data_IF_959475408434
#
_entry.id   IF_959475408434
#
_cell.length_a   1.000
_cell.length_b   1.000
_cell.length_c   1.000
_cell.angle_alpha   90.00
_cell.angle_beta   90.00
_cell.angle_gamma   90.00
#
_symmetry.space_group_name_H-M   'P 1'
#
loop_
_entity.id
_entity.type
_entity.pdbx_description
1 polymer ?
#
# COMPACT_ATOMS: atom_id res chain seq x y z
N UNK A 1 1.33 -2.19 -11.92
CA UNK A 1 2.81 -2.14 -11.73
C UNK A 1 3.14 -0.84 -12.49
N UNK A 2 3.08 0.47 -11.90
CA UNK A 2 3.72 1.46 -13.04
C UNK A 2 5.27 1.91 -12.33
N UNK A 3 5.81 0.81 -11.29
CA UNK A 3 7.04 0.98 -10.73
C UNK A 3 7.13 1.74 -9.52
N UNK A 4 5.78 1.98 -8.98
CA UNK A 4 5.67 3.09 -7.55
C UNK A 4 6.78 2.64 -6.38
N UNK A 5 6.65 1.14 -6.19
CA UNK A 5 7.04 0.96 -5.15
C UNK A 5 8.68 0.73 -5.72
N UNK A 6 9.09 0.34 -6.93
CA UNK A 6 11.00 1.07 -7.00
C UNK A 6 10.83 2.19 -6.52
N UNK A 7 10.04 3.13 -7.07
CA UNK A 7 10.47 4.57 -6.75
C UNK A 7 11.03 5.04 -5.57
N UNK A 8 9.76 4.36 -4.46
CA UNK A 8 9.55 4.50 -3.23
C UNK A 8 10.66 3.51 -2.45
N UNK A 9 11.08 2.56 -2.98
CA UNK A 9 12.69 1.75 -2.39
C UNK A 9 13.86 2.65 -2.26
N UNK A 10 13.97 3.04 -3.59
CA UNK A 10 15.15 4.15 -3.93
C UNK A 10 15.00 5.34 -3.23
N UNK A 11 14.18 6.27 -3.30
CA UNK A 11 13.80 6.85 -2.32
C UNK A 11 14.52 6.55 -0.73
N UNK A 12 14.18 5.63 -0.48
CA UNK A 12 14.05 5.25 1.23
C UNK A 12 15.63 4.92 1.09
N UNK A 13 16.49 4.18 -0.07
CA UNK A 13 17.26 3.73 -0.26
C UNK A 13 18.83 4.98 -0.09
N UNK A 14 17.58 5.96 -0.64
CA UNK A 14 18.82 7.45 -0.57
C UNK A 14 18.87 7.94 0.79
N UNK A 15 18.16 8.24 1.34
CA UNK A 15 17.80 8.55 2.83
C UNK A 15 18.13 7.72 3.83
N UNK A 16 18.86 6.29 3.60
CA UNK A 16 19.21 5.41 4.15
C UNK A 16 20.99 5.46 4.36
N UNK A 17 21.50 5.70 3.01
CA UNK A 17 22.84 6.19 2.48
C UNK A 17 22.85 7.36 3.14
N UNK A 18 22.09 8.42 3.42
CA UNK A 18 22.89 9.50 4.27
C UNK A 18 22.51 9.38 5.84
N UNK A 19 22.50 8.37 6.20
CA UNK A 19 22.15 8.10 7.66
C UNK A 19 20.95 7.56 8.29
N UNK A 20 20.13 8.25 7.58
CA UNK A 20 18.94 8.09 8.31
C UNK A 20 17.90 7.06 7.92
N UNK A 21 16.82 6.97 8.78
CA UNK A 21 16.16 6.04 8.62
C UNK A 21 14.57 6.45 7.74
N UNK A 22 14.11 5.00 7.33
CA UNK A 22 13.03 5.31 6.56
C UNK A 22 11.56 4.72 6.79
N UNK A 23 10.63 5.09 6.77
CA UNK A 23 9.32 4.58 6.78
C UNK A 23 8.27 3.88 5.58
N UNK A 24 7.45 3.25 5.46
CA UNK A 24 6.54 2.75 4.39
C UNK A 24 5.39 2.45 5.37
N UNK A 25 4.45 3.76 4.98
CA UNK A 25 2.95 3.38 5.66
C UNK A 25 2.47 2.34 4.64
N UNK A 26 1.28 1.51 4.39
CA UNK A 26 0.40 0.68 3.48
C UNK A 26 -1.58 0.86 4.34
N UNK A 27 -2.54 1.50 3.25
CA UNK A 27 -3.55 1.05 3.94
C UNK A 27 -3.84 0.10 4.97
N UNK A 28 -3.58 -1.33 4.53
CA UNK A 28 -3.91 -2.53 5.23
C UNK A 28 -2.94 -3.50 5.12
N UNK A 29 -3.14 -4.38 6.30
CA UNK A 29 -1.92 -5.39 6.26
C UNK A 29 -1.60 -5.83 5.42
N UNK A 30 -2.58 -6.39 3.99
CA UNK A 30 -2.21 -7.53 3.07
C UNK A 30 -1.02 -6.26 2.65
N UNK A 31 -1.21 -5.25 1.78
CA UNK A 31 -0.27 -4.24 1.28
C UNK A 31 0.78 -4.53 2.20
N UNK A 32 1.25 -3.99 3.56
CA UNK A 32 1.95 -4.03 4.32
C UNK A 32 3.30 -5.26 3.83
N UNK A 33 1.95 -6.61 4.11
CA UNK A 33 3.06 -7.58 4.24
C UNK A 33 3.79 -7.91 2.79
N UNK A 34 2.90 -7.04 1.68
CA UNK A 34 3.38 -7.23 0.50
C UNK A 34 4.62 -6.65 -0.05
N UNK A 35 4.28 -5.18 0.34
CA UNK A 35 5.53 -4.48 0.14
C UNK A 35 6.76 -4.76 1.23
N UNK A 36 6.76 -5.45 2.79
CA UNK A 36 7.37 -5.82 3.25
C UNK A 36 8.02 -7.19 2.43
N UNK A 37 7.62 -7.95 1.38
CA UNK A 37 8.09 -9.28 0.87
C UNK A 37 8.93 -8.95 0.08
N UNK A 38 8.56 -7.77 -0.95
CA UNK A 38 9.12 -6.93 -2.57
C UNK A 38 10.03 -6.81 -2.16
N UNK A 39 10.06 -5.37 -1.00
CA UNK A 39 11.62 -4.93 -0.45
C UNK A 39 12.50 -5.71 -0.30
N UNK A 40 12.30 -6.77 1.37
CA UNK A 40 12.90 -7.91 1.05
C UNK A 40 13.59 -8.43 0.39
N UNK A 41 12.89 -9.05 -0.75
CA UNK A 41 13.71 -9.81 -1.81
C UNK A 41 14.60 -8.96 -2.69
N UNK A 42 14.19 -7.74 -3.02
CA UNK A 42 14.83 -7.00 -3.37
C UNK A 42 16.59 -6.46 -3.16
N UNK A 43 16.29 -5.94 -1.55
CA UNK A 43 17.20 -6.02 -0.94
C UNK A 43 17.92 -6.99 -0.42
N UNK A 44 18.16 -8.35 -0.89
CA UNK A 44 19.01 -9.02 -0.30
C UNK A 44 19.71 -9.24 -0.82
N UNK A 45 20.93 -9.54 -0.24
CA UNK A 45 22.58 -9.03 -0.36
C UNK A 45 23.10 -7.89 -0.08
N UNK A 46 22.18 -6.97 0.34
CA UNK A 46 22.58 -5.61 1.09
C UNK A 46 22.74 -5.85 2.60
N UNK A 47 23.23 -4.66 3.23
CA UNK A 47 23.51 -4.39 4.83
C UNK A 47 22.17 -3.96 5.04
N UNK A 48 21.26 -3.70 4.44
CA UNK A 48 20.05 -2.61 4.29
C UNK A 48 19.11 -3.49 5.18
N UNK A 49 18.44 -3.67 6.54
CA UNK A 49 17.57 -3.88 7.39
C UNK A 49 16.32 -3.70 7.74
N UNK A 50 15.58 -4.07 7.46
CA UNK A 50 13.79 -3.84 7.00
C UNK A 50 13.37 -4.74 8.39
N UNK A 51 11.91 -4.32 8.58
CA UNK A 51 10.74 -4.72 10.15
C UNK A 51 9.70 -4.68 9.36
N UNK A 52 8.61 -4.73 9.78
CA UNK A 52 7.40 -5.03 9.72
C UNK A 52 6.51 -4.84 10.81
N UNK A 53 5.46 -3.75 11.02
CA UNK A 53 4.77 -3.51 11.92
C UNK A 53 3.21 -3.07 11.81
N UNK A 54 2.42 -4.20 12.01
CA UNK A 54 0.85 -4.29 12.02
C UNK A 54 0.05 -4.72 13.07
N UNK A 55 -1.24 -3.84 12.57
CA UNK A 55 -2.04 -4.37 14.20
C UNK A 55 -1.91 -6.03 14.39
N UNK A 56 -1.78 -6.69 13.65
CA UNK A 56 -1.40 -7.91 13.75
C UNK A 56 -0.45 -8.37 14.23
N UNK A 57 0.58 -7.43 13.99
CA UNK A 57 1.99 -8.34 15.08
C UNK A 57 2.32 -8.74 16.92
N UNK A 58 2.64 -9.95 16.08
CA UNK A 58 3.07 -10.74 17.90
C UNK A 58 3.64 -9.88 18.51
N UNK A 59 3.39 -10.50 19.88
CA UNK A 59 4.04 -9.18 20.62
C UNK A 59 5.56 -9.50 20.77
N UNK A 60 6.39 -10.61 20.36
CA UNK A 60 7.53 -10.74 20.05
C UNK A 60 8.07 -9.84 19.01
N UNK A 61 7.47 -9.88 17.91
CA UNK A 61 7.92 -9.59 16.18
C UNK A 61 7.41 -7.59 17.05
N UNK A 62 6.58 -7.08 17.45
CA UNK A 62 6.52 -5.67 17.61
C UNK A 62 7.25 -5.45 18.78
N UNK A 63 8.24 -5.54 19.86
CA UNK A 63 9.04 -5.52 20.45
C UNK A 63 10.44 -5.40 19.78
N UNK A 64 10.90 -6.51 18.93
CA UNK A 64 12.02 -6.72 18.26
C UNK A 64 11.72 -5.88 16.89
N UNK A 65 10.82 -5.36 16.20
CA UNK A 65 10.83 -3.68 15.70
C UNK A 65 11.00 -2.82 16.05
N UNK A 66 10.26 -2.15 17.37
CA UNK A 66 10.13 -1.09 18.15
C UNK A 66 11.39 -0.86 18.29
N UNK A 67 12.28 -2.15 19.17
CA UNK A 67 13.82 -1.89 19.69
C UNK A 67 14.62 -1.62 18.61
N UNK A 68 14.20 -2.33 17.73
CA UNK A 68 14.90 -2.03 16.17
C UNK A 68 14.95 -0.82 15.64
N UNK A 69 14.01 -0.03 15.78
CA UNK A 69 14.01 1.28 15.32
C UNK A 69 14.21 2.15 16.10
N UNK A 70 13.93 2.45 17.38
CA UNK A 70 14.81 3.01 18.15
C UNK A 70 16.29 3.12 18.65
N UNK A 71 16.93 1.95 18.11
CA UNK A 71 18.42 2.03 18.25
C UNK A 71 19.00 2.51 16.90
N UNK A 72 18.51 2.64 15.93
CA UNK A 72 18.86 2.61 14.63
C UNK A 72 19.20 1.25 13.92
N UNK A 73 18.88 -0.17 14.66
CA UNK A 73 19.66 -1.19 13.99
C UNK A 73 18.25 -1.54 12.69
N UNK A 74 17.43 -0.79 12.52
CA UNK A 74 16.07 -1.42 11.63
C UNK A 74 16.46 0.34 10.35
N UNK A 75 16.99 -0.01 9.57
CA UNK A 75 16.96 1.21 8.68
C UNK A 75 15.22 1.47 7.83
N UNK A 76 14.82 0.46 7.81
CA UNK A 76 13.35 0.76 6.77
C UNK A 76 12.40 -0.15 7.47
N UNK A 77 11.48 0.53 8.18
CA UNK A 77 10.25 0.23 8.89
C UNK A 77 8.97 0.16 7.97
N UNK A 78 8.12 -0.94 7.74
CA UNK A 78 6.95 -1.12 7.15
C UNK A 78 5.79 -1.03 7.42
N UNK A 79 4.92 -1.04 7.67
CA UNK A 79 3.93 -1.14 7.98
C UNK A 79 2.07 -0.48 7.88
N UNK A 80 1.14 -0.12 8.88
CA UNK A 80 -0.32 0.26 8.47
C UNK A 80 0.18 1.69 9.23
N UNK A 81 -1.08 2.01 10.23
CA UNK A 81 -1.34 3.13 10.98
C UNK A 81 -0.68 2.89 12.30
N UNK A 82 -0.25 1.22 12.80
CA UNK A 82 0.61 1.04 13.60
C UNK A 82 1.95 1.91 13.72
N UNK A 83 2.59 2.49 12.62
CA UNK A 83 3.45 3.48 12.55
C UNK A 83 3.42 4.81 13.55
N UNK A 84 2.36 5.17 13.33
CA UNK A 84 1.94 6.50 13.70
C UNK A 84 1.87 6.61 15.45
N UNK A 85 1.38 5.32 16.16
CA UNK A 85 1.47 5.35 17.52
C UNK A 85 2.93 5.69 18.36
N UNK A 86 2.44 6.43 18.90
CA UNK A 86 3.41 7.35 20.01
C UNK A 86 4.41 6.53 20.50
N UNK A 87 4.11 4.99 20.71
CA UNK A 87 5.41 4.35 21.25
C UNK A 87 6.48 4.23 20.13
N UNK A 88 6.16 4.13 18.88
CA UNK A 88 6.96 3.98 17.70
C UNK A 88 7.95 5.39 17.60
N UNK A 89 9.24 5.42 17.99
CA UNK A 89 10.18 5.82 18.35
C UNK A 89 11.25 5.56 16.96
N UNK A 90 11.81 6.63 16.03
CA UNK A 90 12.76 6.42 15.66
C UNK A 90 13.88 7.06 16.13
N UNK A 91 14.94 6.40 15.44
CA UNK A 91 16.33 7.08 16.32
C UNK A 91 16.56 8.11 15.35
N UNK A 92 16.37 8.05 13.99
CA UNK A 92 16.46 9.64 12.79
C UNK A 92 15.75 8.92 11.44
N UNK A 93 14.41 9.52 11.88
CA UNK A 93 13.80 9.27 10.31
C UNK A 93 13.68 10.72 9.87
N UNK A 94 14.10 10.41 8.01
CA UNK A 94 14.56 11.22 7.48
C UNK A 94 12.98 11.41 6.32
N UNK A 95 13.08 10.24 5.97
CA UNK A 95 12.08 9.85 4.83
C UNK A 95 10.71 8.87 5.24
N UNK A 96 9.53 9.38 4.62
CA UNK A 96 8.43 8.86 4.80
C UNK A 96 7.79 8.43 3.55
N UNK A 97 7.50 6.81 3.13
CA UNK A 97 6.31 6.73 2.21
C UNK A 97 4.98 6.55 2.36
N UNK A 98 4.32 6.76 1.94
CA UNK A 98 2.57 6.94 2.28
C UNK A 98 2.05 6.09 0.91
N UNK A 99 1.48 4.94 0.42
CA UNK A 99 0.80 4.38 -0.13
C UNK A 99 -0.59 4.36 0.05
N UNK A 100 -1.48 4.50 -1.37
CA UNK A 100 -3.03 4.63 -1.02
C UNK A 100 -3.63 6.04 0.01
N UNK A 101 -2.91 7.08 -0.59
CA UNK A 101 -2.98 8.36 0.77
C UNK A 101 -4.85 8.51 1.12
N UNK A 102 -5.46 8.30 0.22
CA UNK A 102 -6.93 8.53 0.36
C UNK A 102 -7.95 7.77 1.47
N UNK A 103 -6.50 6.81 2.05
CA UNK A 103 -7.36 6.25 3.64
C UNK A 103 -6.20 6.98 4.53
N UNK A 104 -5.72 7.98 4.75
CA UNK A 104 -4.98 8.97 5.56
C UNK A 104 -5.38 10.24 5.90
N UNK A 105 -5.87 10.71 6.59
CA UNK A 105 -6.15 11.86 7.30
C UNK A 105 -5.33 13.02 7.33
N UNK A 106 -5.22 14.38 7.03
CA UNK A 106 -4.41 15.01 7.81
C UNK A 106 -3.84 15.20 8.71
N UNK A 107 -4.29 15.04 9.93
CA UNK A 107 -3.87 14.57 11.56
C UNK A 107 -3.40 13.49 11.41
N UNK A 108 -3.36 12.38 10.72
CA UNK A 108 -2.20 11.43 10.84
C UNK A 108 -1.17 11.53 9.86
N UNK A 109 -0.82 12.55 8.76
CA UNK A 109 0.36 12.65 8.07
C UNK A 109 1.32 13.99 9.72
N UNK A 110 0.20 14.71 10.11
CA UNK A 110 0.89 15.87 10.92
C UNK A 110 1.86 15.02 11.76
N UNK A 111 1.44 13.58 13.01
CA UNK A 111 1.96 12.83 13.37
C UNK A 111 3.11 12.44 13.17
N UNK A 112 3.33 12.15 11.87
CA UNK A 112 4.47 11.76 11.26
C UNK A 112 5.26 12.67 11.03
N UNK A 113 5.01 14.08 10.94
CA UNK A 113 6.35 15.71 11.05
C UNK A 113 6.74 15.24 12.62
N UNK A 114 6.22 14.99 12.84
CA UNK A 114 6.48 14.94 14.45
C UNK A 114 7.46 13.99 15.26
N UNK A 115 7.43 12.97 14.24
CA UNK A 115 8.54 11.59 14.48
C UNK A 115 10.13 11.79 15.28
N UNK A 116 10.27 12.80 14.42
CA UNK A 116 11.75 13.60 14.44
C UNK A 116 11.99 14.56 15.03
N UNK A 117 13.13 15.49 15.65
CA UNK A 117 13.74 16.89 15.56
C UNK A 117 13.38 17.93 14.21
N UNK A 118 13.53 17.18 13.27
CA UNK A 118 13.40 17.88 12.08
C UNK A 118 12.46 16.98 11.45
N UNK A 119 11.65 17.67 10.60
CA UNK A 119 10.31 17.15 9.64
C UNK A 119 11.04 15.80 9.17
N UNK A 120 10.63 14.56 8.64
CA UNK A 120 10.75 13.83 7.64
C UNK A 120 10.48 14.41 5.82
N UNK A 121 11.20 13.90 4.92
CA UNK A 121 10.65 14.14 3.58
C UNK A 121 9.24 12.57 3.14
N UNK A 122 8.63 13.34 2.59
CA UNK A 122 7.42 12.46 2.76
C UNK A 122 6.88 12.27 1.20
N UNK A 123 6.95 11.35 0.58
CA UNK A 123 6.50 10.79 -0.52
C UNK A 123 5.40 9.83 -0.39
N UNK A 124 4.35 10.81 -1.03
CA UNK A 124 2.54 10.16 -0.88
C UNK A 124 2.76 9.52 -2.86
N UNK A 125 2.35 8.03 -2.73
CA UNK A 125 2.05 7.68 -3.95
C UNK A 125 0.22 7.17 -3.81
N UNK A 126 -0.32 7.24 -4.99
CA UNK A 126 -1.63 6.76 -5.66
C UNK A 126 -1.60 5.72 -6.83
N UNK A 127 -2.63 5.06 -7.24
CA UNK A 127 -3.01 4.75 -8.01
C UNK A 127 -4.22 5.49 -9.01
N UNK A 128 -4.64 6.13 -8.27
CA UNK A 128 -6.07 6.86 -8.45
C UNK A 128 -5.21 8.45 -9.13
N UNK A 129 -5.49 8.68 -10.55
CA UNK A 129 -5.24 10.01 -10.93
C UNK A 129 -6.18 11.22 -9.91
N UNK A 130 -5.39 12.11 -9.52
CA UNK A 130 -5.69 12.96 -8.95
C UNK A 130 -5.59 14.54 -9.28
N UNK A 131 -6.96 15.09 -10.39
CA UNK A 131 -6.57 16.16 -11.03
C UNK A 131 -5.57 16.98 -10.24
N UNK A 132 -4.99 17.42 -10.74
CA UNK A 132 -3.60 18.21 -10.40
C UNK A 132 -3.79 19.89 -9.72
N UNK A 133 -5.03 20.57 -10.19
CA UNK A 133 -6.04 21.72 -9.43
C UNK A 133 -6.58 20.78 -8.36
N UNK A 134 -7.00 19.80 -7.72
CA UNK A 134 -7.21 19.49 -6.57
C UNK A 134 -6.43 18.77 -5.59
N UNK A 135 -5.19 18.31 -6.18
CA UNK A 135 -3.97 17.98 -5.69
C UNK A 135 -3.44 19.46 -4.75
N UNK A 136 -3.11 20.28 -5.86
CA UNK A 136 -2.78 21.51 -5.28
C UNK A 136 -3.93 22.30 -4.07
N UNK A 137 -5.28 21.94 -4.02
CA UNK A 137 -6.11 22.28 -3.01
C UNK A 137 -6.21 21.40 -1.76
N UNK A 138 -5.87 20.39 -1.85
CA UNK A 138 -5.53 19.65 -0.89
C UNK A 138 -4.78 19.50 -0.15
N UNK A 139 -3.28 19.63 -0.72
CA UNK A 139 -1.92 19.29 -0.15
C UNK A 139 -1.24 20.73 -0.07
N UNK A 140 -1.61 21.66 -1.36
CA UNK A 140 -1.05 23.21 -0.97
C UNK A 140 0.39 22.93 -1.19
N UNK A 141 1.55 21.91 -0.46
CA UNK A 141 2.71 21.94 -0.69
C UNK A 141 3.77 21.17 -1.32
N UNK A 142 2.96 20.37 -2.02
CA UNK A 142 3.13 19.48 -2.74
C UNK A 142 3.58 19.03 -3.79
N UNK A 143 4.65 19.19 -4.24
CA UNK A 143 4.94 18.64 -6.04
C UNK A 143 4.48 17.31 -6.28
N UNK A 144 3.95 17.27 -7.39
CA UNK A 144 3.09 16.51 -8.19
C UNK A 144 4.16 15.48 -9.48
N UNK A 145 4.61 14.40 -9.65
CA UNK A 145 4.97 13.81 -10.45
C UNK A 145 3.77 12.92 -10.82
N UNK A 146 3.87 12.91 -12.27
CA UNK A 146 2.74 11.91 -13.18
C UNK A 146 3.67 10.87 -13.80
N UNK A 147 2.98 9.83 -13.15
CA UNK A 147 3.47 8.17 -13.85
C UNK A 147 2.32 7.53 -14.99
N UNK A 148 2.53 8.55 -16.39
CA UNK A 148 1.50 8.24 -17.26
C UNK A 148 1.56 7.29 -18.13
N UNK A 149 2.74 6.59 -18.27
CA UNK A 149 3.17 5.56 -19.28
C UNK A 149 3.28 4.43 -18.70
N UNK A 150 2.48 3.11 -19.63
CA UNK A 150 2.21 1.76 -18.96
C UNK A 150 3.31 1.17 -19.50
N UNK A 151 4.02 0.38 -18.32
CA UNK A 151 5.11 -0.52 -18.17
C UNK A 151 5.13 -1.39 -19.94
N UNK A 152 6.36 -1.45 -20.23
CA UNK A 152 6.71 -2.46 -21.56
C UNK A 152 5.69 -3.70 -21.32
N UNK A 153 4.86 -4.49 -22.42
CA UNK A 153 4.06 -5.33 -22.30
C UNK A 153 2.88 -5.63 -21.82
N UNK A 154 2.27 -4.68 -21.10
CA UNK A 154 1.06 -4.16 -20.12
C UNK A 154 0.36 -4.43 -21.36
N UNK A 155 -1.08 -5.35 -21.68
CA UNK A 155 -1.94 -4.93 -22.58
C UNK A 155 -3.20 -4.14 -21.43
N UNK A 156 -4.35 -3.05 -22.24
CA UNK A 156 -5.40 -2.86 -22.05
C UNK A 156 -6.11 -3.50 -21.34
N UNK A 157 -6.58 -3.85 -20.15
CA UNK A 157 -7.78 -4.29 -19.42
C UNK A 157 -9.42 -3.93 -20.57
N UNK A 158 -9.96 -4.54 -21.27
CA UNK A 158 -11.07 -4.66 -21.66
C UNK A 158 -12.56 -4.85 -20.29
N UNK A 159 -12.79 -3.81 -19.88
CA UNK A 159 -14.04 -4.16 -18.91
C UNK A 159 -15.57 -4.02 -20.04
N UNK A 160 -16.51 -4.81 -19.49
CA UNK A 160 -17.45 -4.83 -20.16
C UNK A 160 -18.61 -4.72 -19.19
N UNK A 161 -19.64 -4.20 -19.13
CA UNK A 161 -21.22 -4.29 -18.11
C UNK A 161 -22.08 -5.38 -18.79
N UNK A 162 -22.39 -6.35 -18.04
CA UNK A 162 -23.58 -7.57 -18.62
C UNK A 162 -25.02 -6.98 -17.14
N UNK A 163 -25.73 -7.51 -17.73
CA UNK A 163 -26.90 -7.35 -17.08
C UNK A 163 -27.24 -8.78 -16.41
N UNK A 164 -27.83 -9.33 -15.43
CA UNK A 164 -28.08 -10.71 -14.84
C UNK A 164 -28.58 -11.43 -15.98
N UNK A 165 -29.38 -10.80 -16.84
CA UNK A 165 -29.76 -11.54 -17.88
C UNK A 165 -28.50 -12.97 -18.78
N UNK A 166 -27.39 -11.91 -18.62
CA UNK A 166 -26.25 -12.25 -18.93
C UNK A 166 -25.43 -13.32 -18.48
N UNK A 167 -26.20 -13.79 -17.02
CA UNK A 167 -25.21 -14.49 -16.01
C UNK A 167 -24.59 -15.83 -16.98
N UNK A 168 -25.38 -16.57 -16.62
CA UNK A 168 -24.90 -17.95 -17.63
C UNK A 168 -24.37 -18.03 -19.26
N UNK A 169 -23.97 -16.76 -19.67
CA UNK A 169 -23.10 -16.52 -20.55
C UNK A 169 -21.49 -16.07 -19.81
N UNK A 170 -21.71 -14.87 -18.84
CA UNK A 170 -20.65 -14.88 -18.02
C UNK A 170 -20.24 -16.18 -17.49
N UNK A 171 -20.76 -16.84 -16.76
CA UNK A 171 -20.06 -18.32 -16.48
C UNK A 171 -19.01 -18.63 -17.71
N UNK A 172 -20.19 -19.41 -18.80
CA UNK A 172 -19.78 -20.23 -19.67
C UNK A 172 -18.21 -19.42 -19.86
N UNK A 173 -17.92 -18.28 -20.31
CA UNK A 173 -17.04 -17.28 -20.23
C UNK A 173 -15.83 -17.63 -19.16
N UNK A 174 -16.02 -17.36 -18.01
CA UNK A 174 -15.19 -17.88 -16.96
C UNK A 174 -15.11 -19.45 -16.65
N UNK A 175 -15.51 -20.54 -17.41
CA UNK A 175 -15.19 -21.75 -17.80
C UNK A 175 -13.89 -21.68 -18.76
N UNK A 176 -14.20 -21.13 -19.60
CA UNK A 176 -13.22 -20.99 -21.06
C UNK A 176 -12.10 -20.53 -20.28
N UNK A 177 -12.23 -19.58 -19.81
CA UNK A 177 -10.87 -19.03 -18.75
C UNK A 177 -9.74 -19.77 -18.01
N UNK A 178 -10.63 -20.86 -17.37
CA UNK A 178 -10.14 -21.47 -16.25
C UNK A 178 -9.41 -22.21 -17.31
N UNK A 179 -10.27 -23.38 -18.22
CA UNK A 179 -9.71 -24.27 -19.13
C UNK A 179 -8.46 -23.55 -19.73
N UNK A 180 -8.12 -22.33 -19.67
CA UNK A 180 -6.91 -21.70 -20.55
C UNK A 180 -5.93 -22.10 -19.52
N UNK A 181 -5.84 -21.99 -17.91
CA UNK A 181 -5.41 -22.02 -16.88
C UNK A 181 -5.51 -20.83 -16.49
N UNK A 182 -5.94 -19.78 -16.59
CA UNK A 182 -6.27 -18.94 -16.16
C UNK A 182 -6.79 -18.71 -14.91
N UNK A 183 -6.56 -17.36 -13.85
CA UNK A 183 -7.92 -17.54 -12.54
C UNK A 183 -8.36 -16.80 -12.84
N UNK A 184 -9.90 -16.45 -12.03
CA UNK A 184 -10.89 -16.14 -12.25
C UNK A 184 -11.20 -15.20 -10.59
N UNK A 185 -11.30 -14.09 -10.55
CA UNK A 185 -11.62 -13.58 -8.97
C UNK A 185 -13.20 -12.81 -9.69
N UNK A 186 -14.27 -13.39 -8.52
CA UNK A 186 -15.56 -12.73 -8.31
C UNK A 186 -15.52 -12.36 -7.02
N UNK A 187 -16.12 -10.81 -7.17
CA UNK A 187 -15.97 -10.07 -6.07
C UNK A 187 -17.76 -9.82 -5.60
N UNK A 188 -17.95 -9.90 -4.83
CA UNK A 188 -19.21 -9.44 -3.82
C UNK A 188 -19.49 -8.17 -3.06
N UNK A 189 -20.05 -7.40 -3.20
CA UNK A 189 -20.17 -6.58 -2.20
C UNK A 189 -20.51 -6.52 -0.81
N UNK A 190 -21.63 -7.59 -0.73
CA UNK A 190 -21.65 -8.06 0.81
C UNK A 190 -21.65 -9.64 0.72
N UNK A 191 -20.92 -9.94 2.11
CA UNK A 191 -20.78 -11.07 2.66
C UNK A 191 -22.20 -12.14 2.88
N UNK A 192 -23.02 -11.22 3.07
CA UNK A 192 -24.55 -11.87 3.29
C UNK A 192 -25.76 -10.74 2.79
N UNK A 193 -26.94 -10.68 3.03
CA UNK A 193 -27.95 -9.91 2.38
C UNK A 193 -28.13 -9.42 3.62
N UNK A 194 -28.23 -7.82 3.04
CA UNK A 194 -28.60 -6.66 3.39
C UNK A 194 -29.84 -5.89 3.63
N UNK A 195 -30.80 -5.78 4.13
CA UNK A 195 -32.23 -5.15 4.41
C UNK A 195 -31.76 -3.53 3.76
N UNK A 196 -30.81 -3.47 3.65
CA UNK A 196 -30.14 -1.87 3.70
C UNK A 196 -30.30 -1.33 2.07
N UNK A 197 -29.55 -2.81 1.30
CA UNK A 197 -28.96 -2.34 -0.37
C UNK A 197 -29.04 -3.89 -0.43
N UNK A 198 -29.90 -3.69 -1.82
CA UNK A 198 -30.41 -4.39 -2.80
C UNK A 198 -29.30 -5.32 -3.57
N UNK A 199 -28.12 -5.25 -3.17
CA UNK A 199 -26.59 -6.38 -3.65
C UNK A 199 -27.00 -7.73 -3.61
N UNK A 200 -27.02 -8.50 -4.40
CA UNK A 200 -26.94 -9.99 -4.19
C UNK A 200 -25.24 -10.30 -3.24
N UNK A 201 -25.82 -10.62 -2.62
CA UNK A 201 -24.14 -11.03 -1.69
C UNK A 201 -23.67 -12.68 -1.64
N UNK A 202 -22.75 -13.27 -1.28
CA UNK A 202 -21.65 -14.33 -1.50
C UNK A 202 -22.60 -15.61 -1.67
N UNK A 203 -23.40 -15.70 -0.91
CA UNK A 203 -23.99 -16.82 -0.26
C UNK A 203 -25.10 -17.14 -1.85
N UNK A 204 -25.45 -16.43 -2.32
CA UNK A 204 -26.49 -16.18 -3.41
C UNK A 204 -25.73 -16.50 -4.67
N UNK A 205 -24.49 -15.97 -5.06
CA UNK A 205 -23.57 -16.18 -6.05
C UNK A 205 -22.77 -17.51 -5.94
N UNK A 206 -22.45 -18.44 -4.58
CA UNK A 206 -21.89 -19.43 -4.42
C UNK A 206 -22.63 -20.51 -5.03
N UNK A 207 -23.90 -21.00 -4.70
CA UNK A 207 -25.65 -21.69 -5.18
C UNK A 207 -24.94 -21.35 -6.90
#
# INVERSE_FOLDING_TARGET
>A
GSGKTLVALMSMLLAVDNGFQACMMAPTEILARQHFTTIRRMLAGTEVTTAILTGASKARERREALEGIASGRVNILIGTHALIEDRVRFADLGFVVIDEQHRFGVEQRARLWTKNAQPPHILVMTATPIPRTLAMTLYGDLDVSVIDELPPGRRPVKTFRYTDAARLKLFGFMRQQIALGRQVYVVYPLIKESEAMDYKDLTDGYE
#
